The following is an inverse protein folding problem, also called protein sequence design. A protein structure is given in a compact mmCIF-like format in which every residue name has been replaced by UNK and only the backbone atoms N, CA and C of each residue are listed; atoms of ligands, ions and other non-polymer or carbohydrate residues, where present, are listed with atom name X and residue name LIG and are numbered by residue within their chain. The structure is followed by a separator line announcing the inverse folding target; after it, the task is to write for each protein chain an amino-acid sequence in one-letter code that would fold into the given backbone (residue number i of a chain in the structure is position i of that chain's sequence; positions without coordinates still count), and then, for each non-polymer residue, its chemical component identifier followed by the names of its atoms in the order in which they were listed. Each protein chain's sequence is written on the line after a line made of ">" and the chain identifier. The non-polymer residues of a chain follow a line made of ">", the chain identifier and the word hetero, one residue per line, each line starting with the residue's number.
data_IF_693590703553
#
_entry.id   IF_693590703553
#
_cell.length_a   1.000
_cell.length_b   1.000
_cell.length_c   1.000
_cell.angle_alpha   90.00
_cell.angle_beta   90.00
_cell.angle_gamma   90.00
#
_symmetry.space_group_name_H-M   'P 1'
#
loop_
_entity.id
_entity.type
_entity.pdbx_description
1 polymer ?
#
# COMPACT_ATOMS: atom_id res chain seq x y z
N UNK A 1 87.74 -6.15 16.87
CA UNK A 1 85.52 -5.50 17.05
C UNK A 1 84.53 -6.76 16.34
N UNK A 2 84.87 -7.87 16.50
CA UNK A 2 83.63 -8.85 16.35
C UNK A 2 82.44 -9.34 17.54
N UNK A 3 83.10 -8.63 18.93
CA UNK A 3 82.46 -9.32 20.10
C UNK A 3 81.24 -7.92 19.90
N UNK A 4 81.38 -6.94 20.27
CA UNK A 4 80.49 -5.43 20.25
C UNK A 4 79.68 -6.01 18.92
N UNK A 5 79.72 -6.01 17.69
CA UNK A 5 78.48 -6.47 17.04
C UNK A 5 77.90 -7.42 17.04
N UNK A 6 78.33 -8.39 17.81
CA UNK A 6 77.29 -9.49 18.19
C UNK A 6 76.45 -8.88 19.35
N UNK A 7 76.93 -8.30 20.07
CA UNK A 7 76.17 -8.44 21.23
C UNK A 7 74.80 -7.26 21.13
N UNK A 8 75.18 -6.60 20.39
CA UNK A 8 73.97 -5.73 19.88
C UNK A 8 73.41 -6.20 18.62
N UNK A 9 73.79 -7.39 17.72
CA UNK A 9 72.68 -7.95 16.47
C UNK A 9 72.18 -9.27 16.96
N UNK A 10 72.28 -9.61 18.18
CA UNK A 10 71.45 -10.68 18.83
C UNK A 10 70.34 -9.82 19.54
N UNK A 11 68.80 -10.59 18.65
CA UNK A 11 67.97 -9.87 19.52
C UNK A 11 67.47 -10.03 20.92
N UNK A 12 68.27 -9.14 21.23
CA UNK A 12 68.22 -9.42 23.10
C UNK A 12 67.27 -9.85 23.94
N UNK A 13 65.67 -9.73 23.51
CA UNK A 13 64.72 -10.14 23.78
C UNK A 13 64.89 -12.06 24.36
N UNK A 14 64.68 -11.73 25.59
CA UNK A 14 64.51 -12.75 26.90
C UNK A 14 63.80 -13.97 26.02
N UNK A 15 63.79 -15.11 26.23
CA UNK A 15 62.62 -16.67 25.77
C UNK A 15 61.61 -15.99 26.31
N UNK A 16 61.39 -15.27 26.88
CA UNK A 16 59.97 -14.85 28.43
C UNK A 16 59.40 -13.84 27.41
N UNK A 17 60.14 -12.46 26.76
CA UNK A 17 59.84 -12.22 26.39
C UNK A 17 59.25 -11.93 24.70
N UNK A 18 59.90 -12.93 24.26
CA UNK A 18 59.35 -13.56 23.14
C UNK A 18 57.98 -14.66 23.15
N UNK A 19 57.74 -15.15 24.08
CA UNK A 19 56.55 -16.28 24.10
C UNK A 19 55.74 -15.29 24.70
N UNK A 20 55.62 -14.08 25.48
CA UNK A 20 54.96 -13.21 26.14
C UNK A 20 54.50 -11.98 24.46
N UNK A 21 55.58 -11.92 23.72
CA UNK A 21 54.91 -11.40 22.47
C UNK A 21 54.24 -12.06 21.39
N UNK A 22 54.25 -13.70 21.53
CA UNK A 22 53.58 -14.23 20.89
C UNK A 22 51.68 -14.13 21.65
N UNK A 23 52.16 -14.34 23.13
CA UNK A 23 50.48 -14.56 23.84
C UNK A 23 49.55 -13.06 23.49
N UNK A 24 50.54 -12.22 23.40
CA UNK A 24 49.82 -10.64 22.99
C UNK A 24 49.26 -11.18 22.18
N UNK A 25 50.34 -10.85 20.78
CA UNK A 25 49.40 -11.26 18.91
C UNK A 25 48.63 -12.08 18.94
N UNK A 26 48.51 -13.04 19.61
CA UNK A 26 47.55 -14.38 19.37
C UNK A 26 46.13 -13.74 20.51
N UNK A 27 46.19 -12.71 21.61
CA UNK A 27 45.27 -12.42 21.88
C UNK A 27 44.67 -11.42 21.29
N UNK A 28 45.49 -10.25 20.58
CA UNK A 28 45.11 -9.52 19.44
C UNK A 28 44.10 -9.79 18.07
N UNK A 29 44.72 -10.98 17.69
CA UNK A 29 44.13 -11.94 16.85
C UNK A 29 43.06 -12.42 16.71
N UNK A 30 42.57 -12.93 18.52
CA UNK A 30 41.43 -13.38 18.86
C UNK A 30 40.24 -12.15 19.20
N UNK A 31 40.84 -10.98 19.87
CA UNK A 31 40.12 -10.11 19.92
C UNK A 31 39.07 -9.34 18.60
N UNK A 32 40.22 -9.04 17.86
CA UNK A 32 40.01 -8.89 16.19
C UNK A 32 39.24 -9.43 15.41
N UNK A 33 38.91 -10.80 15.48
CA UNK A 33 38.37 -11.69 14.91
C UNK A 33 37.11 -11.79 15.73
N UNK A 34 36.60 -11.73 16.86
CA UNK A 34 35.54 -11.59 17.91
C UNK A 34 35.00 -10.28 17.18
N UNK A 35 35.80 -9.15 17.01
CA UNK A 35 35.01 -7.86 16.79
C UNK A 35 34.63 -7.56 15.74
N UNK A 36 35.32 -8.66 14.40
CA UNK A 36 34.45 -8.86 13.06
C UNK A 36 33.16 -9.15 13.06
N UNK A 37 33.24 -10.26 14.48
CA UNK A 37 32.20 -11.25 14.38
C UNK A 37 30.72 -10.30 14.69
N UNK A 38 30.81 -9.38 15.85
CA UNK A 38 30.33 -8.58 16.59
C UNK A 38 29.67 -7.32 15.61
N UNK A 39 30.33 -6.95 15.01
CA UNK A 39 30.07 -6.01 13.69
C UNK A 39 29.11 -6.70 12.61
N UNK A 40 29.18 -7.74 11.91
CA UNK A 40 28.63 -8.38 11.18
C UNK A 40 27.23 -8.60 11.71
N UNK A 41 27.11 -9.41 13.13
CA UNK A 41 25.92 -9.68 13.67
C UNK A 41 25.37 -8.06 13.53
N UNK A 42 25.80 -7.01 14.23
CA UNK A 42 25.13 -5.87 14.47
C UNK A 42 24.55 -6.07 13.41
N UNK A 43 24.81 -5.64 12.01
CA UNK A 43 24.93 -5.21 10.87
C UNK A 43 23.46 -5.81 10.25
N UNK A 44 23.24 -7.04 10.58
CA UNK A 44 22.13 -7.79 10.40
C UNK A 44 21.38 -8.01 11.07
N UNK A 45 21.35 -7.66 12.47
CA UNK A 45 20.52 -7.39 13.13
C UNK A 45 19.86 -6.24 13.00
N UNK A 46 20.61 -4.97 12.58
CA UNK A 46 20.29 -3.83 12.07
C UNK A 46 19.33 -3.61 11.01
N UNK A 47 19.42 -4.14 10.05
CA UNK A 47 18.72 -4.75 8.60
C UNK A 47 17.72 -5.51 9.27
N UNK A 48 17.32 -6.73 9.97
CA UNK A 48 16.50 -6.96 10.28
C UNK A 48 15.34 -6.14 11.07
N UNK A 49 15.45 -5.35 11.82
CA UNK A 49 14.84 -4.23 12.94
C UNK A 49 14.29 -3.42 11.69
N UNK A 50 15.31 -2.81 10.66
CA UNK A 50 14.37 -1.45 9.59
C UNK A 50 13.36 -2.55 8.68
N UNK A 51 14.00 -3.81 8.52
CA UNK A 51 12.88 -4.43 7.65
C UNK A 51 11.12 -4.97 8.35
N UNK A 52 11.59 -5.09 9.47
CA UNK A 52 10.43 -5.59 10.48
C UNK A 52 9.90 -3.95 10.66
N UNK A 53 10.48 -2.87 10.84
CA UNK A 53 9.85 -1.60 11.14
C UNK A 53 9.36 -1.03 9.66
N UNK A 54 9.47 -1.61 8.59
CA UNK A 54 8.98 -1.14 7.76
C UNK A 54 8.10 -1.46 6.81
N UNK A 55 7.72 -2.70 7.22
CA UNK A 55 6.84 -3.73 7.19
C UNK A 55 5.51 -3.56 8.10
N UNK A 56 5.80 -3.10 9.44
CA UNK A 56 4.83 -2.20 10.42
C UNK A 56 4.09 -1.01 10.35
N UNK A 57 4.77 -0.67 9.24
CA UNK A 57 4.69 1.22 8.80
C UNK A 57 3.77 0.59 7.84
N UNK A 58 4.02 -0.28 7.24
CA UNK A 58 3.07 -0.71 5.64
C UNK A 58 1.66 -0.41 6.27
N UNK A 59 1.68 -2.05 7.64
CA UNK A 59 0.25 -2.42 8.05
C UNK A 59 -0.18 -1.70 8.68
N UNK A 60 0.62 -0.52 9.33
CA UNK A 60 -0.53 0.60 10.13
C UNK A 60 -0.63 1.57 9.15
N UNK A 61 -0.13 2.01 8.13
CA UNK A 61 -0.50 2.69 7.25
C UNK A 61 -1.79 2.18 6.53
N UNK A 62 -1.70 1.10 6.01
CA UNK A 62 -2.83 0.54 5.08
C UNK A 62 -4.25 0.30 6.18
N UNK A 63 -4.13 0.21 7.76
CA UNK A 63 -5.33 0.03 8.88
C UNK A 63 -5.93 1.57 8.36
N UNK A 64 -4.92 2.83 8.59
CA UNK A 64 -4.90 4.23 8.97
C UNK A 64 -6.06 4.47 7.69
N UNK A 65 -5.60 4.26 6.89
CA UNK A 65 -6.34 4.58 5.30
C UNK A 65 -7.45 3.81 5.14
N UNK A 66 -7.85 2.52 5.39
CA UNK A 66 -9.04 1.87 6.02
C UNK A 66 -9.67 2.21 7.36
N UNK A 67 -9.54 2.78 7.89
CA UNK A 67 -10.42 3.45 9.02
C UNK A 67 -11.14 4.93 9.25
N UNK A 68 -9.90 5.86 8.24
CA UNK A 68 -10.04 6.44 7.59
C UNK A 68 -11.21 6.88 6.48
N UNK A 69 -11.09 5.95 5.49
CA UNK A 69 -12.02 5.54 4.18
C UNK A 69 -13.52 5.41 5.05
N UNK A 70 -13.82 4.71 6.26
CA UNK A 70 -14.85 3.92 6.48
C UNK A 70 -15.44 4.75 7.64
N UNK A 71 -14.68 5.91 8.21
CA UNK A 71 -15.44 7.01 9.03
C UNK A 71 -15.92 8.00 7.92
N UNK A 72 -15.03 8.22 7.00
CA UNK A 72 -15.83 9.06 5.85
C UNK A 72 -16.99 8.61 5.31
N UNK A 73 -17.22 7.24 4.99
CA UNK A 73 -18.19 6.58 4.56
C UNK A 73 -19.13 6.76 5.48
N UNK A 74 -19.40 6.61 6.82
CA UNK A 74 -19.86 6.52 7.99
C UNK A 74 -20.45 7.98 8.45
N UNK A 75 -19.92 8.96 7.82
CA UNK A 75 -20.10 10.62 8.16
C UNK A 75 -21.00 10.53 6.83
N UNK A 76 -20.69 10.08 5.53
CA UNK A 76 -21.82 10.54 4.10
C UNK A 76 -23.03 9.65 4.54
N UNK A 77 -22.79 8.89 4.90
CA UNK A 77 -24.18 7.83 5.18
C UNK A 77 -25.25 9.09 6.42
N UNK A 78 -24.51 9.61 7.45
CA UNK A 78 -25.26 9.89 8.13
C UNK A 78 -25.70 11.01 7.77
N UNK A 79 -25.22 12.11 6.81
CA UNK A 79 -25.62 13.19 6.07
C UNK A 79 -26.61 12.73 5.35
N UNK A 80 -26.62 11.94 4.24
CA UNK A 80 -27.31 11.01 3.66
C UNK A 80 -28.73 11.18 4.33
N UNK A 81 -28.54 10.05 5.69
CA UNK A 81 -30.05 9.66 6.62
C UNK A 81 -30.43 11.22 6.71
N UNK A 82 -29.83 11.86 7.13
CA UNK A 82 -30.08 13.39 7.68
C UNK A 82 -31.67 13.92 6.26
N UNK A 83 -30.95 14.22 5.30
CA UNK A 83 -31.78 14.70 4.28
C UNK A 83 -32.43 14.05 3.61
N UNK A 84 -32.81 12.23 3.80
CA UNK A 84 -33.75 12.06 3.74
C UNK A 84 -34.86 11.97 5.03
N UNK A 85 -34.68 12.46 6.19
CA UNK A 85 -35.62 13.01 6.72
C UNK A 85 -36.12 13.96 6.73
N UNK A 86 -35.70 15.23 5.98
CA UNK A 86 -36.16 16.27 5.77
C UNK A 86 -37.40 16.54 4.72
N UNK A 87 -38.44 17.61 4.77
CA UNK A 87 -39.48 17.74 3.90
C UNK A 87 -39.68 18.41 2.99
N UNK A 88 -38.08 18.58 2.39
CA UNK A 88 -37.26 19.17 1.36
C UNK A 88 -37.34 17.70 0.56
N UNK A 89 -36.70 16.58 1.25
CA UNK A 89 -37.01 15.36 0.49
C UNK A 89 -38.06 14.64 0.37
N UNK A 90 -39.36 14.70 1.52
CA UNK A 90 -40.18 14.21 1.92
C UNK A 90 -40.59 14.82 -0.07
N UNK A 91 -40.88 16.09 -0.28
CA UNK A 91 -41.66 17.07 -1.22
C UNK A 91 -40.97 16.57 -2.43
N UNK A 92 -39.28 15.84 -2.62
CA UNK A 92 -39.09 15.96 -3.86
C UNK A 92 -39.21 14.95 -5.13
N UNK A 93 -38.99 15.28 -6.23
CA UNK A 93 -39.78 14.55 -7.45
C UNK A 93 -39.35 13.30 -7.24
N UNK A 94 -39.78 11.94 -8.31
CA UNK A 94 -39.23 10.85 -8.31
C UNK A 94 -37.91 10.33 -8.52
N UNK A 95 -37.27 11.51 -9.48
CA UNK A 95 -36.27 11.48 -10.01
C UNK A 95 -35.51 11.52 -9.17
N UNK A 96 -35.48 12.51 -8.01
CA UNK A 96 -34.19 12.84 -6.76
C UNK A 96 -34.11 11.50 -6.07
N UNK A 97 -35.31 11.03 -5.43
CA UNK A 97 -35.36 9.86 -4.41
C UNK A 97 -35.39 8.82 -5.20
N UNK A 98 -34.98 8.38 -6.63
CA UNK A 98 -34.86 7.30 -7.10
C UNK A 98 -32.99 7.50 -7.21
N UNK A 99 -31.93 8.61 -7.15
CA UNK A 99 -31.10 8.58 -7.13
C UNK A 99 -30.57 8.78 -5.64
N UNK A 100 -31.16 9.29 -4.89
CA UNK A 100 -30.88 9.22 -3.43
C UNK A 100 -30.91 7.70 -3.08
N UNK A 101 -31.56 6.92 -3.36
CA UNK A 101 -31.48 5.42 -3.13
C UNK A 101 -30.39 4.56 -3.62
N UNK A 102 -30.02 5.10 -5.04
CA UNK A 102 -29.46 4.71 -5.49
C UNK A 102 -27.90 4.65 -5.01
N UNK A 103 -27.81 6.11 -4.59
CA UNK A 103 -26.57 6.44 -3.88
C UNK A 103 -26.24 5.73 -2.35
N UNK A 104 -27.65 5.35 -1.52
CA UNK A 104 -27.68 4.74 0.10
C UNK A 104 -27.01 3.43 -0.57
N UNK A 105 -27.60 2.40 -1.48
CA UNK A 105 -27.09 1.39 -1.98
C UNK A 105 -25.97 1.16 -2.52
N UNK A 106 -25.06 1.85 -3.06
CA UNK A 106 -23.89 2.21 -3.07
C UNK A 106 -23.04 2.50 -1.91
N UNK A 107 -23.09 3.46 -1.00
CA UNK A 107 -23.16 3.96 0.37
C UNK A 107 -22.42 2.09 1.07
N UNK A 108 -23.62 1.51 1.27
CA UNK A 108 -23.98 0.10 1.60
C UNK A 108 -23.03 -0.68 0.69
N UNK A 109 -23.00 -0.72 -0.31
CA UNK A 109 -21.79 -2.02 -0.96
C UNK A 109 -20.76 -1.61 -0.81
N UNK A 110 -20.35 -0.53 -0.80
CA UNK A 110 -18.96 0.21 -0.34
C UNK A 110 -18.39 -0.13 0.46
N UNK A 111 -18.57 0.26 1.83
CA UNK A 111 -18.62 -0.13 3.31
C UNK A 111 -18.32 -2.11 3.26
N UNK A 112 -19.19 -2.41 2.30
CA UNK A 112 -18.78 -4.34 2.27
C UNK A 112 -17.72 -4.68 1.82
N UNK A 113 -17.66 -3.85 0.40
CA UNK A 113 -16.71 -4.39 -0.45
C UNK A 113 -15.08 -4.26 0.24
N UNK A 114 -14.51 -2.94 0.77
CA UNK A 114 -13.41 -3.22 1.52
C UNK A 114 -12.82 -3.78 2.53
N UNK A 115 -14.04 -3.99 3.24
CA UNK A 115 -13.85 -4.72 4.63
C UNK A 115 -14.00 -6.24 4.90
N UNK A 116 -14.43 -6.81 3.66
CA UNK A 116 -14.78 -7.84 3.06
C UNK A 116 -13.71 -9.26 2.71
N UNK A 117 -11.96 -8.58 3.28
CA UNK A 117 -11.08 -9.71 2.24
C UNK A 117 -10.31 -10.53 3.64
N UNK A 118 -10.68 -10.26 4.98
CA UNK A 118 -9.95 -10.39 5.47
C UNK A 118 -10.73 -11.13 7.14
N UNK A 119 -11.73 -11.53 7.06
CA UNK A 119 -12.82 -11.62 8.41
C UNK A 119 -14.03 -12.50 8.36
N UNK A 120 -14.46 -12.80 6.69
CA UNK A 120 -15.62 -13.90 6.66
C UNK A 120 -15.51 -14.56 5.30
N UNK A 121 -15.03 -15.99 5.27
CA UNK A 121 -15.02 -16.64 4.31
C UNK A 121 -16.33 -16.70 3.18
N UNK A 122 -15.97 -16.12 2.38
CA UNK A 122 -17.89 -16.95 1.34
C UNK A 122 -16.96 -17.36 -0.14
N UNK A 123 -16.60 -18.77 0.45
CA UNK A 123 -17.51 -19.71 -0.44
C UNK A 123 -18.98 -19.15 -0.64
N UNK A 124 -19.43 -19.68 -2.52
CA UNK A 124 -20.72 -18.96 -2.91
C UNK A 124 -21.23 -17.25 -2.49
N UNK A 125 -20.53 -17.02 -4.02
CA UNK A 125 -21.52 -16.15 -4.83
C UNK A 125 -20.82 -16.00 -6.11
N UNK A 126 -21.16 -17.51 -6.98
CA UNK A 126 -20.69 -17.04 -8.32
C UNK A 126 -21.80 -16.89 -9.21
N UNK A 127 -22.89 -17.42 -8.65
CA UNK A 127 -24.55 -17.57 -9.63
C UNK A 127 -25.20 -16.49 -9.56
N UNK A 128 -24.93 -15.05 -8.85
CA UNK A 128 -25.84 -14.28 -8.79
C UNK A 128 -25.49 -13.29 -10.10
N UNK A 129 -24.60 -13.30 -10.80
CA UNK A 129 -24.13 -12.28 -12.30
C UNK A 129 -24.54 -13.14 -13.43
N UNK A 130 -24.72 -13.80 -13.29
CA UNK A 130 -25.17 -14.68 -14.93
C UNK A 130 -27.20 -14.47 -14.94
N UNK A 131 -27.61 -13.78 -14.12
CA UNK A 131 -28.83 -13.71 -14.42
C UNK A 131 -29.44 -12.86 -14.87
N UNK A 132 -28.92 -11.21 -14.09
CA UNK A 132 -28.71 -10.15 -14.05
C UNK A 132 -28.43 -9.33 -15.50
N UNK A 133 -27.52 -10.13 -16.05
CA UNK A 133 -26.49 -10.18 -17.67
C UNK A 133 -27.69 -10.72 -18.73
N UNK A 134 -28.99 -11.32 -18.14
CA UNK A 134 -29.75 -11.92 -19.18
C UNK A 134 -31.36 -10.73 -19.02
N UNK A 135 -31.95 -10.35 -17.96
CA UNK A 135 -32.89 -9.67 -18.45
C UNK A 135 -32.37 -8.28 -18.92
N UNK A 136 -31.30 -7.56 -18.71
CA UNK A 136 -31.20 -6.42 -19.05
C UNK A 136 -30.83 -6.41 -20.89
N UNK A 137 -30.49 -7.66 -21.32
CA UNK A 137 -30.52 -7.60 -22.81
C UNK A 137 -32.40 -8.12 -23.40
N UNK A 138 -33.25 -8.05 -22.62
CA UNK A 138 -34.47 -8.60 -22.94
C UNK A 138 -35.45 -6.83 -23.17
N UNK A 139 -34.64 -5.87 -22.30
CA UNK A 139 -35.91 -5.08 -22.20
C UNK A 139 -34.89 -3.70 -23.36
N UNK A 140 -33.94 -4.56 -24.01
CA UNK A 140 -33.21 -3.33 -24.89
C UNK A 140 -33.78 -4.03 -26.18
N UNK A 141 -34.79 -4.63 -26.42
CA UNK A 141 -35.27 -5.17 -28.12
C UNK A 141 -36.53 -4.32 -27.96
N UNK A 142 -37.08 -4.20 -26.99
CA UNK A 142 -38.55 -3.86 -27.27
C UNK A 142 -38.79 -2.03 -27.69
N UNK A 143 -37.53 -1.86 -27.58
CA UNK A 143 -37.75 0.08 -27.55
C UNK A 143 -37.02 0.37 -28.76
N UNK A 144 -36.77 -0.27 -29.88
CA UNK A 144 -36.12 0.12 -31.10
C UNK A 144 -37.66 0.05 -32.69
N UNK A 145 -38.86 0.73 -31.87
CA UNK A 145 -39.33 0.86 -33.17
C UNK A 145 -40.58 2.06 -32.62
N UNK A 146 -39.58 3.43 -32.93
CA UNK A 146 -40.53 4.48 -33.16
C UNK A 146 -39.98 5.69 -33.49
N UNK A 147 -39.79 5.40 -35.42
CA UNK A 147 -39.98 7.26 -35.75
C UNK A 147 -38.87 7.97 -35.68
N UNK A 148 -38.24 8.18 -36.06
CA UNK A 148 -36.91 9.74 -36.59
C UNK A 148 -38.16 10.86 -37.10
N UNK A 149 -37.84 12.54 -36.46
CA UNK A 149 -37.68 12.95 -37.68
C UNK A 149 -35.91 14.02 -37.95
N UNK A 150 -35.30 13.79 -38.43
CA UNK A 150 -33.77 14.15 -38.79
C UNK A 150 -33.74 16.30 -38.34
N UNK A 151 -32.87 16.35 -37.39
CA UNK A 151 -32.20 17.86 -37.95
C UNK A 151 -30.65 17.78 -37.66
N UNK A 152 -29.85 18.11 -38.81
CA UNK A 152 -28.54 18.70 -38.89
C UNK A 152 -28.47 19.61 -37.84
N UNK A 153 -27.26 20.03 -37.22
CA UNK A 153 -26.94 21.48 -36.41
C UNK A 153 -25.11 20.74 -36.30
N UNK A 154 -24.45 21.80 -37.31
CA UNK A 154 -22.92 21.35 -37.73
C UNK A 154 -22.82 22.55 -36.20
N UNK A 155 -22.18 21.99 -35.13
CA UNK A 155 -20.89 22.84 -34.51
C UNK A 155 -19.89 21.83 -34.37
N UNK A 156 -18.86 21.59 -34.63
CA UNK A 156 -17.39 21.27 -34.48
C UNK A 156 -17.02 22.21 -33.42
N UNK A 157 -16.61 21.53 -32.22
CA UNK A 157 -15.69 21.94 -31.06
C UNK A 157 -14.65 21.00 -31.35
N UNK A 158 -13.04 21.86 -31.63
CA UNK A 158 -12.07 21.30 -31.46
C UNK A 158 -11.81 20.64 -29.86
N UNK A 159 -11.07 19.68 -30.51
CA UNK A 159 -10.30 18.90 -29.28
C UNK A 159 -9.37 19.44 -28.78
N UNK A 160 -9.04 20.13 -27.36
CA UNK A 160 -8.11 20.69 -27.07
C UNK A 160 -6.99 20.08 -26.90
N UNK A 161 -6.24 19.11 -27.75
CA UNK A 161 -4.91 18.34 -27.64
C UNK A 161 -3.88 18.69 -28.55
N UNK A 162 -3.95 20.15 -29.48
CA UNK A 162 -2.89 20.46 -30.43
C UNK A 162 -2.59 21.58 -30.58
N UNK A 163 -2.27 22.22 -29.18
CA UNK A 163 -1.64 23.58 -29.24
C UNK A 163 -0.50 23.61 -28.21
N UNK A 164 0.42 22.70 -27.85
CA UNK A 164 1.38 22.87 -27.44
C UNK A 164 2.67 22.20 -28.19
N UNK A 165 2.68 22.22 -29.08
CA UNK A 165 4.10 21.61 -30.68
C UNK A 165 4.07 23.13 -31.41
N UNK A 166 4.04 24.05 -31.66
CA UNK A 166 4.57 25.48 -32.24
C UNK A 166 4.81 26.71 -31.30
N UNK A 167 5.54 26.19 -30.75
CA UNK A 167 6.62 27.18 -30.04
C UNK A 167 8.26 27.06 -30.23
#
# INVERSE_FOLDING_TARGET
>A
MSFIYNYFSCDNSTPSEKENAAALKTIIETHKSALKFEIKQYETNCKQVIKEAEDDYKRVKKQAEEDMYRKTLEAVKREVDIITTTDEYANSDAKTKAKIAQFQSWVGCAGMWRCGASACGMEEKKKEQEVVKTEVIFDEKQQERQELPLYQDDTSYTNEKDTLLSA
#
